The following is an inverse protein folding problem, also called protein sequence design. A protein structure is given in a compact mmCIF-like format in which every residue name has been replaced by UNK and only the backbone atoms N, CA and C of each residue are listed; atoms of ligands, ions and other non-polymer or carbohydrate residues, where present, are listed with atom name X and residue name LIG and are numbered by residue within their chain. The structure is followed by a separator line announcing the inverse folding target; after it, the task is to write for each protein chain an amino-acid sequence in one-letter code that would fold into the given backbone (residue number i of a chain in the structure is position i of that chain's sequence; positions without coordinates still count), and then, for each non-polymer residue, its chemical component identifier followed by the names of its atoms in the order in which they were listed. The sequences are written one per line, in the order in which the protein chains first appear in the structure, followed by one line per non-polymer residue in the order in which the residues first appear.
data_IF_324508078865
#
_entry.id   IF_324508078865
#
_cell.length_a   1.000
_cell.length_b   1.000
_cell.length_c   1.000
_cell.angle_alpha   90.00
_cell.angle_beta   90.00
_cell.angle_gamma   90.00
#
_symmetry.space_group_name_H-M   'P 1'
#
loop_
_entity.id
_entity.type
_entity.pdbx_description
1 polymer ?
#
# COMPACT_ATOMS: atom_id res chain seq x y z
N UNK A 1 -27.20 -3.65 -0.85
CA UNK A 1 -25.97 -2.53 -0.88
C UNK A 1 -24.96 -3.07 -1.77
N UNK A 2 -24.01 -3.98 -2.44
CA UNK A 2 -22.99 -3.93 -3.39
C UNK A 2 -23.66 -4.48 -5.08
N UNK A 3 -24.72 -5.24 -4.80
CA UNK A 3 -25.84 -5.22 -5.74
C UNK A 3 -26.34 -4.00 -6.12
N UNK A 4 -26.45 -3.42 -5.13
CA UNK A 4 -27.63 -1.33 -6.06
C UNK A 4 -26.63 -0.52 -6.79
N UNK A 5 -25.16 -0.87 -6.65
CA UNK A 5 -23.91 -0.23 -7.62
C UNK A 5 -24.42 -1.02 -8.62
N UNK A 6 -24.24 -1.76 -8.91
CA UNK A 6 -24.51 -3.05 -10.57
C UNK A 6 -25.87 -2.06 -11.10
N UNK A 7 -26.88 -2.23 -10.47
CA UNK A 7 -28.03 -1.58 -11.31
C UNK A 7 -28.01 -0.30 -11.04
N UNK A 8 -27.37 0.82 -10.40
CA UNK A 8 -27.26 1.78 -10.41
C UNK A 8 -26.09 2.45 -11.61
N UNK A 9 -25.20 1.82 -12.24
CA UNK A 9 -24.27 2.19 -13.06
C UNK A 9 -25.29 1.68 -14.45
N UNK A 10 -25.50 0.54 -14.55
CA UNK A 10 -26.26 -0.09 -15.73
C UNK A 10 -27.51 1.40 -15.91
N UNK A 11 -27.84 1.80 -15.05
CA UNK A 11 -29.27 2.84 -15.44
C UNK A 11 -28.21 4.24 -15.68
N UNK A 12 -27.28 4.39 -15.11
CA UNK A 12 -26.82 5.64 -15.40
C UNK A 12 -25.88 6.02 -16.99
N UNK A 13 -25.41 4.48 -17.05
CA UNK A 13 -24.40 4.83 -17.94
C UNK A 13 -24.69 3.82 -19.27
N UNK A 14 -25.48 4.20 -20.48
CA UNK A 14 -26.33 3.00 -21.65
C UNK A 14 -24.76 2.41 -22.06
N UNK A 15 -25.22 1.11 -22.47
CA UNK A 15 -23.73 0.01 -23.09
C UNK A 15 -22.95 -0.16 -21.84
N UNK A 16 -22.44 0.51 -21.15
CA UNK A 16 -21.45 -0.58 -20.15
C UNK A 16 -22.19 -1.88 -19.67
N UNK A 17 -21.72 -2.93 -19.73
CA UNK A 17 -21.17 -4.08 -18.80
C UNK A 17 -20.47 -4.07 -17.37
N UNK A 18 -21.31 -4.70 -16.71
CA UNK A 18 -20.96 -5.03 -15.02
C UNK A 18 -20.92 -6.46 -14.97
N UNK A 19 -19.92 -6.70 -13.88
CA UNK A 19 -19.89 -8.39 -13.70
C UNK A 19 -19.14 -7.85 -12.05
N UNK A 20 -19.86 -8.18 -11.04
CA UNK A 20 -19.24 -8.75 -9.94
C UNK A 20 -18.77 -10.18 -9.07
N UNK A 21 -17.83 -10.12 -9.11
CA UNK A 21 -17.41 -11.43 -8.24
C UNK A 21 -16.60 -10.80 -6.98
N UNK A 22 -16.97 -11.30 -6.02
CA UNK A 22 -16.85 -11.14 -4.30
C UNK A 22 -16.99 -9.80 -4.08
N UNK A 23 -15.28 -9.35 -3.95
CA UNK A 23 -14.65 -8.29 -4.12
C UNK A 23 -14.19 -7.21 -4.85
N UNK A 24 -14.26 -8.27 -6.12
CA UNK A 24 -13.98 -7.74 -7.77
C UNK A 24 -15.05 -7.39 -8.02
N UNK A 25 -14.78 -6.46 -8.82
CA UNK A 25 -16.00 -5.07 -9.84
C UNK A 25 -15.36 -4.93 -11.11
N UNK A 26 -15.58 -6.00 -12.41
CA UNK A 26 -15.18 -5.36 -13.71
C UNK A 26 -15.70 -4.84 -14.41
N UNK A 27 -15.49 -3.71 -15.37
CA UNK A 27 -16.77 -2.98 -15.97
C UNK A 27 -16.18 -3.16 -18.02
N UNK A 28 -16.97 -3.20 -18.15
CA UNK A 28 -16.63 -3.41 -19.70
C UNK A 28 -17.82 -3.13 -21.07
N UNK A 29 -16.78 -2.06 -21.73
CA UNK A 29 -17.98 -1.36 -22.87
C UNK A 29 -17.80 -2.46 -23.90
N UNK A 30 -19.26 -2.78 -24.68
CA UNK A 30 -19.06 -3.42 -26.00
C UNK A 30 -19.27 -2.46 -27.29
N UNK A 31 -18.23 -2.71 -28.10
CA UNK A 31 -18.65 -1.78 -29.26
C UNK A 31 -17.42 -1.82 -30.68
N UNK A 32 -17.53 -1.24 -31.79
CA UNK A 32 -16.67 -1.17 -32.51
C UNK A 32 -15.25 0.00 -32.80
N UNK A 33 -16.06 1.36 -31.81
CA UNK A 33 -15.77 2.19 -32.20
C UNK A 33 -14.76 2.74 -31.14
N UNK A 34 -13.83 2.67 -30.75
CA UNK A 34 -12.41 2.80 -29.50
C UNK A 34 -12.44 4.21 -28.94
N UNK A 35 -12.75 5.06 -29.69
CA UNK A 35 -12.75 6.22 -28.91
C UNK A 35 -14.26 6.66 -28.01
N UNK A 36 -15.21 6.23 -28.22
CA UNK A 36 -16.66 5.85 -28.25
C UNK A 36 -16.24 5.30 -26.93
N UNK A 37 -16.14 4.23 -26.70
CA UNK A 37 -15.59 3.16 -26.24
C UNK A 37 -14.63 3.53 -24.61
N UNK A 38 -13.77 4.47 -25.23
CA UNK A 38 -13.12 4.75 -24.14
C UNK A 38 -13.76 6.41 -23.13
N UNK A 39 -14.56 6.91 -23.78
CA UNK A 39 -15.52 8.05 -23.25
C UNK A 39 -16.73 6.96 -22.57
N UNK A 40 -17.40 6.57 -22.85
CA UNK A 40 -18.40 5.36 -21.88
C UNK A 40 -17.66 4.70 -20.85
N UNK A 41 -16.52 3.99 -20.72
CA UNK A 41 -15.73 3.62 -19.88
C UNK A 41 -15.40 4.92 -18.64
N UNK A 42 -14.78 6.38 -19.12
CA UNK A 42 -14.26 7.17 -18.51
C UNK A 42 -15.51 7.73 -17.57
N UNK A 43 -16.74 7.46 -18.14
CA UNK A 43 -17.90 8.39 -17.79
C UNK A 43 -18.13 7.17 -16.54
N UNK A 44 -18.62 5.94 -16.67
CA UNK A 44 -18.43 4.97 -15.95
C UNK A 44 -17.94 4.76 -14.69
N UNK A 45 -16.23 5.30 -14.68
CA UNK A 45 -15.63 5.22 -13.76
C UNK A 45 -16.44 6.88 -12.85
N UNK A 46 -16.24 7.76 -13.59
CA UNK A 46 -16.69 9.08 -12.92
C UNK A 46 -17.55 8.85 -12.37
N UNK A 47 -18.94 8.29 -12.51
CA UNK A 47 -20.26 8.03 -12.21
C UNK A 47 -20.03 7.30 -10.65
N UNK A 48 -19.08 5.74 -11.05
CA UNK A 48 -18.66 5.18 -9.58
C UNK A 48 -18.08 5.65 -8.73
N UNK A 49 -17.37 6.98 -8.86
CA UNK A 49 -16.65 7.47 -7.96
C UNK A 49 -17.37 8.44 -7.24
N UNK A 50 -18.27 9.01 -8.16
CA UNK A 50 -19.35 10.28 -7.23
C UNK A 50 -20.43 9.17 -6.72
N UNK A 51 -21.14 8.28 -6.78
CA UNK A 51 -21.68 7.01 -5.73
C UNK A 51 -20.93 6.78 -4.91
N UNK A 52 -19.81 6.79 -5.22
CA UNK A 52 -18.63 6.10 -3.86
C UNK A 52 -18.85 7.34 -2.88
N UNK A 53 -18.44 8.46 -2.89
CA UNK A 53 -18.75 9.80 -2.44
C UNK A 53 -19.74 10.44 -1.84
N UNK A 54 -21.03 10.12 -2.56
CA UNK A 54 -22.30 10.46 -1.59
C UNK A 54 -22.83 9.13 -0.94
N UNK A 55 -22.30 7.54 -0.46
CA UNK A 55 -22.76 6.97 0.16
C UNK A 55 -21.34 6.61 1.35
N UNK A 56 -20.49 7.42 1.38
CA UNK A 56 -19.30 7.61 2.78
C UNK A 56 -18.42 6.26 1.88
N UNK A 57 -18.69 5.28 1.06
CA UNK A 57 -18.00 4.24 1.00
C UNK A 57 -16.10 4.89 0.16
N UNK A 58 -15.52 4.13 0.38
CA UNK A 58 -13.73 4.43 0.56
C UNK A 58 -13.69 2.77 -0.01
N UNK A 59 -12.93 2.97 -1.66
CA UNK A 59 -12.55 1.83 -2.51
C UNK A 59 -10.83 1.92 -1.80
N UNK A 60 -10.66 0.60 -1.50
CA UNK A 60 -9.43 0.01 -0.94
C UNK A 60 -9.01 0.50 0.80
N UNK A 61 -7.90 0.28 1.67
CA UNK A 61 -7.79 0.26 2.78
C UNK A 61 -7.08 1.55 2.86
N UNK A 62 -7.47 2.37 4.57
CA UNK A 62 -7.09 3.49 4.93
C UNK A 62 -5.33 3.83 5.08
N UNK A 63 -4.74 4.23 5.02
CA UNK A 63 -3.05 4.63 5.32
C UNK A 63 -2.63 3.96 6.85
N UNK A 64 -3.93 4.26 7.45
CA UNK A 64 -3.45 3.90 9.08
C UNK A 64 -3.59 2.55 9.67
N UNK A 65 -4.37 1.38 8.59
CA UNK A 65 -4.53 0.02 8.58
C UNK A 65 -3.48 -0.40 7.63
N UNK A 66 -2.85 0.14 6.76
CA UNK A 66 -1.85 -0.34 6.04
C UNK A 66 -0.51 -0.36 6.68
N UNK A 67 -0.46 1.09 7.38
CA UNK A 67 0.63 1.23 8.42
C UNK A 67 1.23 0.47 9.27
N UNK A 68 -0.30 0.17 10.30
CA UNK A 68 -0.59 -0.50 11.36
C UNK A 68 -0.09 -1.77 11.01
N UNK A 69 -1.01 -2.62 10.18
CA UNK A 69 0.03 -4.10 9.19
C UNK A 69 1.21 -3.98 9.10
N UNK A 70 1.98 -3.21 8.09
CA UNK A 70 3.08 -2.83 8.09
C UNK A 70 3.82 -3.22 9.56
N UNK A 71 3.90 -2.76 10.07
CA UNK A 71 4.49 -1.98 11.61
C UNK A 71 3.92 -3.48 12.21
N UNK A 72 3.14 -3.99 12.48
CA UNK A 72 2.53 -5.49 13.43
C UNK A 72 2.86 -6.69 13.00
N UNK A 73 2.99 -7.00 11.36
CA UNK A 73 3.27 -8.07 10.94
C UNK A 73 4.81 -8.36 10.16
N UNK A 74 4.98 -7.19 9.50
CA UNK A 74 5.83 -7.14 8.19
C UNK A 74 7.45 -6.58 9.12
N UNK A 75 7.03 -5.44 9.38
CA UNK A 75 8.46 -4.92 10.77
C UNK A 75 9.13 -5.94 11.44
N UNK A 76 8.46 -6.69 12.46
CA UNK A 76 8.98 -7.52 12.95
C UNK A 76 9.65 -8.27 12.22
N UNK A 77 9.28 -9.24 11.16
CA UNK A 77 10.01 -9.87 10.34
C UNK A 77 11.21 -9.47 9.40
N UNK A 78 11.27 -8.29 9.71
CA UNK A 78 12.31 -7.42 8.92
C UNK A 78 13.21 -7.22 9.91
N UNK A 79 12.99 -6.89 11.15
CA UNK A 79 13.96 -6.30 12.63
C UNK A 79 14.48 -7.86 12.78
N UNK A 80 14.03 -8.95 12.46
CA UNK A 80 14.61 -10.09 13.29
C UNK A 80 16.06 -10.60 12.54
N UNK A 81 16.86 -10.54 13.91
CA UNK A 81 18.46 -10.36 13.58
C UNK A 81 18.85 -9.13 13.39
N UNK A 82 18.13 -8.08 12.88
CA UNK A 82 18.82 -6.74 12.87
C UNK A 82 20.07 -6.52 13.60
N UNK A 83 20.53 -7.12 14.72
CA UNK A 83 21.61 -7.00 15.45
C UNK A 83 23.23 -7.45 14.35
N UNK A 84 22.26 -8.45 14.04
CA UNK A 84 23.54 -9.49 13.57
C UNK A 84 23.23 -8.79 11.58
N UNK A 85 22.33 -8.29 11.29
CA UNK A 85 22.40 -7.52 9.84
C UNK A 85 23.49 -6.28 10.27
N UNK A 86 23.91 -5.65 10.95
CA UNK A 86 24.61 -4.69 11.04
C UNK A 86 26.28 -4.88 10.34
N UNK A 87 26.34 -6.49 10.66
CA UNK A 87 27.93 -6.95 9.92
C UNK A 87 27.09 -7.24 8.40
N UNK A 88 26.18 -7.65 7.51
CA UNK A 88 25.68 -7.77 6.41
C UNK A 88 26.12 -7.04 5.32
N UNK A 89 26.73 -7.59 4.17
CA UNK A 89 27.05 -6.74 2.95
C UNK A 89 26.38 -5.71 2.48
N UNK A 90 26.41 -4.68 2.21
CA UNK A 90 25.60 -3.52 1.11
C UNK A 90 24.14 -4.02 0.17
N UNK A 91 25.01 -4.83 -0.66
CA UNK A 91 24.23 -5.72 -1.27
C UNK A 91 23.38 -6.84 -1.16
N UNK A 92 23.09 -7.04 0.01
CA UNK A 92 21.86 -7.55 0.95
C UNK A 92 20.92 -6.63 1.25
N UNK A 93 21.50 -5.58 2.40
CA UNK A 93 20.88 -4.29 2.67
C UNK A 93 19.68 -3.80 1.95
N UNK A 94 20.78 -3.59 0.80
CA UNK A 94 20.20 -2.80 -0.56
C UNK A 94 18.46 -3.48 -1.09
N UNK A 95 18.51 -4.71 -1.06
CA UNK A 95 17.61 -5.84 -1.19
C UNK A 95 16.15 -5.69 -0.58
N UNK A 96 16.67 -5.58 1.17
CA UNK A 96 15.64 -5.25 2.18
C UNK A 96 14.83 -4.21 2.07
N UNK A 97 15.75 -2.91 1.63
CA UNK A 97 15.53 -1.71 1.71
C UNK A 97 14.61 -1.35 0.47
N UNK A 98 15.11 -2.28 -0.29
CA UNK A 98 13.94 -2.38 -1.79
C UNK A 98 12.64 -2.36 -1.77
N UNK A 99 12.45 -3.96 -0.68
CA UNK A 99 11.08 -4.65 -0.02
C UNK A 99 10.46 -3.60 0.56
N UNK A 100 11.20 -2.72 1.74
CA UNK A 100 10.67 -1.90 2.52
C UNK A 100 10.28 -0.75 1.46
N UNK A 101 10.91 0.00 1.18
CA UNK A 101 10.09 0.72 0.17
C UNK A 101 8.84 0.76 -1.02
N UNK A 102 8.93 -0.65 -1.48
CA UNK A 102 7.94 -0.55 -1.85
C UNK A 102 6.62 -0.88 -0.72
N UNK A 103 6.48 -1.24 -0.03
CA UNK A 103 5.72 -1.52 1.17
C UNK A 103 5.16 -0.45 1.11
N UNK A 104 6.18 1.06 1.44
CA UNK A 104 5.38 2.29 1.67
C UNK A 104 5.23 2.86 0.89
N UNK A 105 5.53 2.63 -0.15
CA UNK A 105 4.72 3.42 -1.65
C UNK A 105 3.40 2.97 -1.65
N UNK A 106 3.16 1.44 -1.14
CA UNK A 106 2.14 0.49 -1.34
C UNK A 106 1.06 1.51 -0.48
N UNK A 107 1.33 1.91 0.68
CA UNK A 107 1.03 2.02 2.25
C UNK A 107 0.14 3.72 1.81
N UNK A 108 0.88 4.95 1.31
CA UNK A 108 1.04 5.97 0.71
C UNK A 108 0.26 6.23 -0.65
N UNK A 109 0.55 5.12 -1.34
CA UNK A 109 -0.65 5.32 -2.69
C UNK A 109 0.10 5.72 -3.48
N UNK A 110 1.87 6.44 -3.56
CA UNK A 110 3.07 7.36 -3.77
C UNK A 110 3.33 6.25 -4.90
N UNK A 111 3.65 7.42 -6.29
CA UNK A 111 4.28 7.08 -7.31
C UNK A 111 6.06 6.51 -7.08
N UNK A 112 6.16 5.62 -8.62
CA UNK A 112 7.46 5.13 -8.09
C UNK A 112 8.64 5.54 -7.98
N UNK A 113 8.41 7.24 -8.50
CA UNK A 113 9.09 8.48 -8.67
C UNK A 113 9.60 9.26 -6.96
N UNK A 114 8.26 9.32 -6.41
CA UNK A 114 8.56 10.12 -4.79
C UNK A 114 9.79 9.50 -3.89
N UNK A 115 10.17 10.50 -3.72
CA UNK A 115 11.77 10.51 -2.90
C UNK A 115 11.30 9.33 -1.33
N UNK A 116 12.49 9.15 -1.36
CA UNK A 116 12.37 7.92 -0.36
C UNK A 116 12.13 8.50 1.14
N UNK A 117 13.13 9.71 1.24
CA UNK A 117 12.85 10.57 2.46
C UNK A 117 11.53 11.21 2.52
N UNK A 118 10.78 11.46 1.62
CA UNK A 118 9.44 11.87 1.74
C UNK A 118 8.24 10.58 2.37
N UNK A 119 8.69 9.39 1.99
CA UNK A 119 7.52 8.58 2.19
C UNK A 119 7.75 7.85 4.12
N UNK A 120 9.42 8.09 4.40
CA UNK A 120 9.74 7.98 5.80
C UNK A 120 9.02 9.18 6.42
N UNK A 121 9.64 9.97 5.79
CA UNK A 121 8.50 11.31 6.95
C UNK A 121 7.27 11.23 7.25
N UNK A 122 6.33 10.94 5.49
CA UNK A 122 5.00 10.76 5.87
C UNK A 122 4.71 9.49 6.71
N UNK A 123 5.46 8.71 6.87
CA UNK A 123 5.03 7.01 7.80
C UNK A 123 5.99 6.99 8.80
N UNK A 124 6.26 8.22 9.49
CA UNK A 124 7.44 8.05 10.60
C UNK A 124 7.99 7.02 11.06
N UNK A 125 8.14 5.83 9.51
CA UNK A 125 9.14 5.01 9.34
C UNK A 125 10.40 4.71 9.49
N UNK A 126 11.41 5.19 10.05
CA UNK A 126 13.07 5.03 9.74
C UNK A 126 14.02 4.18 8.61
N UNK A 127 14.98 4.88 8.15
CA UNK A 127 16.04 3.93 7.62
C UNK A 127 16.28 2.24 8.54
N UNK A 128 16.28 1.33 7.42
CA UNK A 128 16.53 -0.18 7.73
C UNK A 128 17.93 -0.11 8.35
N UNK A 129 19.16 0.91 7.37
CA UNK A 129 20.19 0.92 8.40
C UNK A 129 20.67 1.79 9.77
N UNK A 130 19.89 2.64 9.93
CA UNK A 130 19.21 3.60 11.04
C UNK A 130 18.73 2.41 12.13
N UNK A 131 18.13 1.79 12.07
CA UNK A 131 17.01 0.88 12.75
C UNK A 131 18.18 -0.49 13.22
N UNK A 132 18.70 -0.91 12.59
CA UNK A 132 19.91 -2.33 12.29
C UNK A 132 20.92 -1.66 13.79
N UNK A 133 21.57 -0.48 13.55
CA UNK A 133 22.62 0.29 14.62
C UNK A 133 21.65 0.23 15.55
N UNK A 134 20.05 0.85 15.79
CA UNK A 134 20.00 0.58 17.27
C UNK A 134 19.68 0.03 17.72
N UNK A 135 19.07 -1.24 17.22
CA UNK A 135 19.02 -2.78 17.91
C UNK A 135 20.36 -3.11 18.27
N UNK A 136 21.06 -3.02 17.26
CA UNK A 136 22.53 -3.55 17.89
C UNK A 136 23.34 -2.82 19.18
N UNK A 137 23.10 -1.62 19.22
CA UNK A 137 23.30 -0.65 20.27
C UNK A 137 22.59 -1.27 21.41
N UNK A 138 21.25 -1.17 21.58
CA UNK A 138 20.47 -1.44 23.25
C UNK A 138 20.40 -2.95 22.83
N UNK A 139 21.07 -3.63 22.19
CA UNK A 139 21.74 -5.15 22.65
C UNK A 139 23.02 -5.09 23.04
N UNK A 140 24.48 -4.59 23.36
CA UNK A 140 25.35 -3.74 23.64
C UNK A 140 25.02 -3.52 25.00
N UNK A 141 23.78 -2.51 25.24
CA UNK A 141 23.66 -1.98 26.62
C UNK A 141 23.35 -3.37 27.63
N UNK A 142 21.93 -3.84 27.30
CA UNK A 142 21.63 -5.33 27.78
C UNK A 142 22.22 -5.90 28.16
N UNK A 143 23.68 -6.28 27.44
CA UNK A 143 24.65 -7.38 27.69
C UNK A 143 25.65 -6.66 28.71
N UNK A 144 26.10 -5.62 28.38
CA UNK A 144 26.56 -4.77 29.41
C UNK A 144 26.06 -4.67 30.95
N UNK A 145 25.07 -4.55 30.45
CA UNK A 145 24.18 -4.08 32.03
C UNK A 145 24.10 -5.95 32.68
N UNK A 146 24.29 -6.61 31.85
CA UNK A 146 24.46 -8.04 32.66
C UNK A 146 25.34 -8.34 33.26
N UNK A 147 26.55 -8.18 33.04
CA UNK A 147 27.95 -8.25 33.30
C UNK A 147 27.75 -7.88 34.90
N UNK A 148 27.43 -6.68 35.24
CA UNK A 148 27.43 -5.98 36.33
C UNK A 148 26.33 -6.74 37.87
N UNK A 149 25.89 -7.66 37.28
CA UNK A 149 25.19 -8.54 38.14
C UNK A 149 25.44 -10.12 38.67
#
# INVERSE_FOLDING_TARGET
MINDHMSFIDNAVPKINSLLYADDLVLWPTGSDLPKLETTLNLALVTLANWSLENDFKWGSSQSVLTFTFTSYIRPVIDYGSELLVIASDSALSKLDIVKNKALRFIIGAATSTPIAAMQLQTEISGLSERHQYCALSLGERLMGREHF
#
